data_IF_218549755920
#
_entry.id   IF_218549755920
#
_cell.length_a   1.000
_cell.length_b   1.000
_cell.length_c   1.000
_cell.angle_alpha   90.00
_cell.angle_beta   90.00
_cell.angle_gamma   90.00
#
_symmetry.space_group_name_H-M   'P 1'
#
loop_
_entity.id
_entity.type
_entity.pdbx_description
1 polymer ?
#
# COMPACT_ATOMS: atom_id res chain seq x y z
N UNK A 1 -0.09 -23.36 12.18
CA UNK A 1 -1.36 -23.15 10.83
C UNK A 1 -0.12 -23.84 9.50
N UNK A 2 1.10 -23.60 9.62
CA UNK A 2 2.13 -24.67 8.80
C UNK A 2 3.05 -25.08 9.74
N UNK A 3 3.47 -26.26 9.79
CA UNK A 3 4.77 -26.28 10.27
C UNK A 3 6.02 -25.90 9.98
N UNK A 4 6.06 -25.35 10.18
CA UNK A 4 7.30 -24.38 8.81
C UNK A 4 8.45 -24.50 9.61
N UNK A 5 9.57 -25.16 8.98
CA UNK A 5 10.83 -25.27 9.78
C UNK A 5 11.60 -23.73 9.32
N UNK A 6 12.74 -23.75 9.99
CA UNK A 6 13.30 -22.61 9.85
C UNK A 6 13.97 -21.69 8.78
N UNK A 7 14.40 -22.65 7.65
CA UNK A 7 14.50 -22.34 6.52
C UNK A 7 13.19 -22.01 5.63
N UNK A 8 12.39 -22.43 6.05
CA UNK A 8 10.70 -22.10 5.10
C UNK A 8 9.83 -21.06 5.88
N UNK A 9 10.40 -20.33 6.69
CA UNK A 9 10.16 -18.90 7.03
C UNK A 9 10.93 -18.17 6.41
N UNK A 10 12.31 -18.60 5.41
CA UNK A 10 13.47 -17.51 4.96
C UNK A 10 13.02 -17.31 4.17
N UNK A 11 11.96 -18.78 3.48
CA UNK A 11 11.54 -18.32 1.37
C UNK A 11 10.10 -17.58 1.78
N UNK A 12 9.42 -17.53 2.81
CA UNK A 12 8.10 -16.66 3.29
C UNK A 12 9.27 -15.07 2.79
N UNK A 13 10.30 -14.81 3.65
CA UNK A 13 10.87 -12.93 3.87
C UNK A 13 11.55 -12.94 2.02
N UNK A 14 11.93 -14.40 0.83
CA UNK A 14 12.31 -14.01 0.32
C UNK A 14 10.94 -13.10 -0.80
N UNK A 15 9.81 -13.74 -0.53
CA UNK A 15 9.18 -13.49 -1.73
C UNK A 15 9.02 -12.49 -1.76
N UNK A 16 8.69 -11.37 -0.04
CA UNK A 16 8.36 -10.35 0.03
C UNK A 16 9.69 -9.53 -0.95
N UNK A 17 11.00 -10.28 -0.96
CA UNK A 17 11.83 -9.70 -2.06
C UNK A 17 11.50 -9.68 -3.19
N UNK A 18 11.60 -10.69 -3.97
CA UNK A 18 10.77 -10.76 -5.28
C UNK A 18 9.81 -10.03 -5.27
N UNK A 19 8.78 -10.28 -4.48
CA UNK A 19 7.10 -9.06 -5.10
C UNK A 19 7.82 -7.68 -5.29
N UNK A 20 9.09 -7.29 -4.31
CA UNK A 20 9.35 -5.58 -4.39
C UNK A 20 10.05 -5.30 -5.59
N UNK A 21 10.80 -6.35 -6.07
CA UNK A 21 11.98 -6.62 -7.25
C UNK A 21 10.78 -6.27 -8.29
N UNK A 22 9.96 -6.85 -8.50
CA UNK A 22 9.05 -7.32 -9.76
C UNK A 22 7.86 -5.46 -9.45
N UNK A 23 7.79 -4.92 -8.44
CA UNK A 23 7.05 -3.61 -7.97
C UNK A 23 7.89 -2.68 -8.56
N UNK A 24 9.57 -2.62 -8.61
CA UNK A 24 10.27 -1.60 -8.97
C UNK A 24 10.37 -1.54 -10.41
N UNK A 25 10.08 -3.10 -10.66
CA UNK A 25 10.53 -2.78 -12.41
C UNK A 25 9.10 -2.60 -12.76
N UNK A 26 7.85 -2.97 -12.68
CA UNK A 26 6.44 -2.22 -12.76
C UNK A 26 6.43 -0.90 -12.82
N UNK A 27 6.97 -0.44 -11.83
CA UNK A 27 7.34 1.46 -11.51
C UNK A 27 7.49 1.82 -12.52
N UNK A 28 9.31 1.31 -12.59
CA UNK A 28 9.70 2.05 -13.99
C UNK A 28 9.32 1.60 -15.29
N UNK A 29 8.34 1.14 -15.88
CA UNK A 29 7.55 0.83 -16.92
C UNK A 29 6.23 1.59 -16.75
N UNK A 30 5.68 1.62 -15.53
CA UNK A 30 4.52 2.91 -15.57
C UNK A 30 5.41 4.73 -15.69
N UNK A 31 6.52 4.50 -14.98
CA UNK A 31 7.46 6.26 -15.31
C UNK A 31 7.58 6.11 -16.74
N UNK A 32 8.15 5.28 -17.66
CA UNK A 32 8.41 5.59 -18.56
C UNK A 32 7.43 5.46 -19.88
N UNK A 33 6.15 4.73 -19.92
CA UNK A 33 5.32 4.51 -20.42
C UNK A 33 4.53 5.43 -20.53
N UNK A 34 4.02 5.84 -19.31
CA UNK A 34 3.24 6.53 -19.25
C UNK A 34 3.70 8.25 -18.79
N UNK A 35 4.40 8.38 -17.68
CA UNK A 35 4.72 9.35 -16.54
C UNK A 35 5.34 10.62 -17.78
N UNK A 36 6.45 9.81 -18.30
CA UNK A 36 7.19 10.32 -18.97
C UNK A 36 6.92 11.12 -20.05
N UNK A 37 6.32 10.59 -21.03
CA UNK A 37 5.41 10.97 -22.38
C UNK A 37 4.39 11.49 -21.93
N UNK A 38 3.59 11.72 -20.85
CA UNK A 38 2.54 12.61 -20.82
C UNK A 38 3.17 14.31 -20.34
N UNK A 39 4.17 13.67 -19.50
CA UNK A 39 4.67 15.19 -18.72
C UNK A 39 5.64 15.76 -20.09
N UNK A 40 6.07 15.26 -20.62
CA UNK A 40 6.66 16.04 -22.20
C UNK A 40 5.50 16.46 -23.20
N UNK A 41 4.49 15.72 -23.04
CA UNK A 41 3.30 16.07 -24.61
C UNK A 41 2.47 17.73 -23.36
N UNK A 42 2.50 17.22 -21.94
CA UNK A 42 1.24 18.28 -21.49
C UNK A 42 1.87 19.13 -20.53
N UNK A 43 3.12 19.14 -20.19
CA UNK A 43 3.78 20.01 -18.94
C UNK A 43 3.50 19.08 -17.92
N UNK A 44 4.14 20.26 -16.67
CA UNK A 44 3.85 19.36 -15.20
C UNK A 44 2.26 19.45 -15.38
N UNK A 45 1.58 18.21 -15.14
CA UNK A 45 -0.01 18.40 -15.01
C UNK A 45 0.10 18.28 -13.53
N UNK A 46 -1.09 18.67 -12.95
CA UNK A 46 -1.60 18.21 -11.25
C UNK A 46 -0.98 17.53 -10.86
N UNK A 47 -0.62 17.54 -9.48
CA UNK A 47 -0.58 16.89 -9.03
C UNK A 47 -0.93 15.77 -8.37
N UNK A 48 -2.45 15.73 -8.68
CA UNK A 48 -3.26 14.50 -8.90
C UNK A 48 -3.24 13.05 -9.44
N UNK A 49 -2.97 13.47 -10.87
CA UNK A 49 -2.29 12.49 -11.72
C UNK A 49 -1.56 11.44 -11.83
N UNK A 50 -0.37 12.07 -10.35
CA UNK A 50 0.54 11.30 -9.78
C UNK A 50 -0.23 10.17 -8.35
N UNK A 51 -1.03 10.50 -7.84
CA UNK A 51 -1.95 9.62 -6.96
C UNK A 51 -2.91 8.63 -7.89
N UNK A 52 -2.48 8.30 -8.81
CA UNK A 52 -3.01 6.98 -9.65
C UNK A 52 -2.19 5.85 -9.41
N UNK A 53 -1.12 6.13 -9.04
CA UNK A 53 -0.55 4.64 -8.49
C UNK A 53 -0.72 4.23 -7.55
N UNK A 54 -1.21 5.33 -6.38
CA UNK A 54 -1.71 4.83 -4.75
C UNK A 54 -3.06 4.43 -4.98
N UNK A 55 -4.34 4.10 -5.81
CA UNK A 55 -5.09 3.78 -5.91
C UNK A 55 -5.11 1.95 -6.47
N UNK A 56 -4.66 2.39 -7.39
CA UNK A 56 -3.96 1.08 -7.84
C UNK A 56 -2.70 -0.02 -6.63
N UNK A 57 -2.34 0.94 -6.54
CA UNK A 57 -1.78 0.04 -5.37
C UNK A 57 -2.46 -0.21 -3.83
N UNK A 58 -3.65 0.56 -3.39
CA UNK A 58 -4.66 0.18 -2.75
C UNK A 58 -5.60 -1.30 -2.95
N UNK A 59 -5.98 -0.83 -4.56
CA UNK A 59 -6.51 -2.40 -5.06
C UNK A 59 -5.66 -3.78 -5.08
N UNK A 60 -4.38 -3.32 -5.21
CA UNK A 60 -3.12 -4.49 -4.76
C UNK A 60 -3.31 -4.99 -3.97
N UNK A 61 -3.08 -3.91 -2.68
CA UNK A 61 -2.64 -4.11 -1.14
C UNK A 61 -4.21 -4.92 -1.00
N UNK A 62 -5.71 -4.31 -1.03
CA UNK A 62 -6.28 -5.39 -1.26
C UNK A 62 -6.95 -6.68 -1.53
N UNK A 63 -6.24 -6.58 -2.59
CA UNK A 63 -6.30 -8.07 -3.82
C UNK A 63 -5.47 -8.97 -2.93
N UNK A 64 -4.43 -8.84 -2.55
CA UNK A 64 -2.93 -9.45 -1.69
C UNK A 64 -4.01 -10.17 -0.57
N UNK A 65 -4.16 -9.20 0.72
CA UNK A 65 -5.09 -9.37 1.82
C UNK A 65 -6.12 -10.40 1.49
N UNK A 66 -6.97 -10.58 0.71
CA UNK A 66 -8.05 -11.30 0.68
C UNK A 66 -7.70 -12.67 0.13
N UNK A 67 -6.73 -12.47 -0.82
CA UNK A 67 -5.86 -14.08 -1.40
C UNK A 67 -5.02 -14.13 -0.26
N UNK A 68 -4.41 -13.82 0.65
CA UNK A 68 -3.79 -14.62 2.11
C UNK A 68 -5.00 -14.97 2.56
N UNK A 69 -6.00 -14.37 3.02
CA UNK A 69 -7.16 -14.32 3.70
C UNK A 69 -7.89 -16.33 3.42
N UNK A 70 -8.24 -16.22 2.17
CA UNK A 70 -8.89 -17.29 1.83
C UNK A 70 -7.58 -18.60 1.55
N UNK A 71 -6.58 -18.34 1.12
CA UNK A 71 -5.70 -19.39 1.20
C UNK A 71 -5.14 -20.16 2.65
N UNK A 72 -4.84 -18.98 3.69
CA UNK A 72 -4.82 -19.66 4.76
C UNK A 72 -5.87 -20.72 5.73
N UNK A 73 -5.90 -22.16 4.99
CA UNK A 73 -6.09 -23.07 5.06
C UNK A 73 -5.09 -24.32 5.13
N UNK A 74 -5.47 -25.20 6.09
CA UNK A 74 -4.13 -26.17 5.99
C UNK A 74 -4.56 -27.37 4.59
N UNK A 75 -5.59 -26.84 4.16
CA UNK A 75 -5.52 -27.50 2.53
C UNK A 75 -5.16 -26.99 1.56
N UNK A 76 -4.56 -25.80 1.73
CA UNK A 76 -4.17 -25.41 0.43
C UNK A 76 -2.85 -25.08 0.28
N UNK A 77 -2.27 -25.45 -0.77
CA UNK A 77 -0.90 -25.34 -0.70
C UNK A 77 -0.12 -23.86 -0.34
N UNK A 78 0.88 -23.86 0.51
CA UNK A 78 1.86 -22.43 0.95
C UNK A 78 1.89 -21.54 -0.13
N UNK A 79 2.35 -21.52 -1.35
CA UNK A 79 2.40 -21.31 -1.98
C UNK A 79 1.47 -20.12 -2.80
N UNK A 80 0.14 -20.50 -2.32
CA UNK A 80 -0.81 -19.74 -2.59
C UNK A 80 -1.21 -18.56 -1.48
N UNK A 81 -0.42 -18.56 -0.65
CA UNK A 81 -0.67 -17.99 0.63
C UNK A 81 0.84 -16.47 0.34
N UNK A 82 2.04 -17.37 0.19
CA UNK A 82 2.85 -16.34 -0.40
C UNK A 82 2.80 -15.33 -1.64
N UNK A 83 1.83 -15.96 -2.32
CA UNK A 83 1.25 -14.96 -4.19
C UNK A 83 0.41 -13.71 -3.30
N UNK A 84 -0.31 -14.32 -2.69
CA UNK A 84 -1.20 -12.51 -1.42
C UNK A 84 -0.02 -12.22 -1.14
N UNK A 85 1.32 -12.54 -0.35
CA UNK A 85 1.92 -11.62 0.43
C UNK A 85 3.13 -10.57 -0.62
N UNK A 86 3.23 -11.66 -1.77
CA UNK A 86 3.90 -10.99 -2.93
C UNK A 86 3.38 -9.85 -3.51
N UNK A 87 1.95 -9.55 -3.45
CA UNK A 87 0.71 -8.76 -4.57
C UNK A 87 0.63 -7.61 -3.57
N UNK A 88 0.64 -8.29 -1.87
CA UNK A 88 0.24 -7.05 -0.80
C UNK A 88 1.67 -6.08 -0.95
N UNK A 89 2.77 -6.77 -0.86
CA UNK A 89 4.30 -6.02 -1.33
C UNK A 89 4.38 -5.18 -2.46
N UNK A 90 4.28 -5.26 -3.36
CA UNK A 90 3.80 -5.03 -4.42
C UNK A 90 3.06 -3.57 -4.42
N UNK A 91 1.70 -4.05 -4.44
CA UNK A 91 0.81 -2.58 -3.44
C UNK A 91 1.26 -1.30 -2.31
N UNK A 92 1.94 -1.87 -1.48
CA UNK A 92 2.36 -1.12 -0.30
C UNK A 92 3.41 -0.24 -1.05
N UNK A 93 4.49 -0.94 -1.94
CA UNK A 93 5.31 -0.51 -2.15
C UNK A 93 4.73 1.03 -3.63
N UNK A 94 3.75 0.80 -4.58
CA UNK A 94 3.46 1.50 -5.07
C UNK A 94 2.73 3.00 -4.27
N UNK A 95 1.79 2.42 -3.06
CA UNK A 95 1.92 3.67 -2.15
C UNK A 95 2.02 4.42 -1.51
N UNK A 96 3.14 3.64 -1.37
CA UNK A 96 4.47 4.44 -0.11
C UNK A 96 5.10 5.60 -1.31
N UNK A 97 5.72 5.16 -2.48
CA UNK A 97 6.15 5.56 -3.79
C UNK A 97 5.53 6.77 -4.35
N UNK A 98 4.14 6.61 -4.06
CA UNK A 98 2.90 7.74 -4.50
C UNK A 98 3.18 9.37 -3.57
N UNK A 99 3.12 8.24 -2.12
CA UNK A 99 2.86 9.57 -1.18
C UNK A 99 4.46 10.49 -1.12
N UNK A 100 5.60 9.47 -1.37
CA UNK A 100 6.55 10.49 -0.95
C UNK A 100 6.81 10.87 -2.59
N UNK A 101 6.13 11.00 -3.79
CA UNK A 101 6.51 11.96 -4.68
C UNK A 101 5.45 13.25 -4.78
N UNK A 102 4.06 13.09 -3.84
CA UNK A 102 2.74 13.69 -3.79
C UNK A 102 3.41 14.69 -2.47
N UNK A 103 3.82 14.57 -1.72
CA UNK A 103 4.05 15.08 -0.22
C UNK A 103 4.83 16.50 -0.86
N UNK A 104 6.41 16.40 -1.11
CA UNK A 104 7.00 17.23 -1.64
C UNK A 104 6.51 18.26 -2.85
N UNK A 105 5.78 17.99 -3.74
CA UNK A 105 4.96 18.79 -4.86
C UNK A 105 4.11 19.39 -3.57
N UNK A 106 3.21 18.75 -3.35
CA UNK A 106 1.77 19.74 -2.47
C UNK A 106 2.02 20.55 -1.78
N UNK A 107 3.29 20.09 -0.75
CA UNK A 107 3.55 21.29 0.12
C UNK A 107 5.64 21.54 0.54
N UNK A 108 5.86 22.38 -0.48
CA UNK A 108 7.51 22.05 -0.42
C UNK A 108 8.22 22.92 0.87
N UNK A 109 7.11 23.67 1.36
CA UNK A 109 7.69 24.39 2.37
C UNK A 109 7.41 23.73 3.65
N UNK A 110 6.81 22.52 3.78
CA UNK A 110 6.42 21.41 4.99
C UNK A 110 6.91 20.08 5.01
N UNK A 111 7.41 19.66 3.61
CA UNK A 111 7.65 18.52 3.30
C UNK A 111 8.46 17.80 4.34
N UNK A 112 9.08 18.14 5.14
CA UNK A 112 10.30 17.58 6.62
C UNK A 112 9.30 17.07 7.37
N UNK A 113 8.62 18.14 7.58
CA UNK A 113 7.60 18.01 9.23
C UNK A 113 5.81 16.89 8.65
N UNK A 114 5.82 17.04 7.35
CA UNK A 114 4.94 16.18 6.54
C UNK A 114 5.57 14.45 6.44
N UNK A 115 7.13 14.61 6.40
CA UNK A 115 7.51 13.64 5.84
C UNK A 115 7.64 12.73 7.69
N UNK A 116 7.72 13.71 9.04
CA UNK A 116 7.93 13.25 10.44
C UNK A 116 6.41 12.49 11.19
N UNK A 117 5.80 13.46 10.23
CA UNK A 117 3.89 13.16 11.09
C UNK A 117 3.52 11.99 10.36
N UNK A 118 3.83 11.88 8.83
CA UNK A 118 3.49 10.38 8.52
C UNK A 118 4.44 9.11 9.17
N UNK A 119 5.46 9.54 9.50
CA UNK A 119 6.17 8.57 9.97
C UNK A 119 5.65 7.95 11.55
N UNK A 120 5.35 9.09 12.07
CA UNK A 120 4.57 9.09 14.05
C UNK A 120 3.15 8.57 13.33
N UNK A 121 2.55 8.84 12.62
CA UNK A 121 1.23 8.09 12.45
C UNK A 121 0.84 6.76 12.02
N UNK A 122 2.13 6.37 11.11
CA UNK A 122 2.11 4.77 10.36
C UNK A 122 2.86 4.24 11.60
N UNK A 123 4.01 4.51 12.33
CA UNK A 123 4.43 3.71 13.66
C UNK A 123 3.45 3.98 14.96
N UNK A 124 2.76 4.87 15.19
CA UNK A 124 1.57 4.75 15.67
C UNK A 124 0.49 3.59 15.92
N UNK A 125 -0.11 3.48 14.32
CA UNK A 125 -1.21 2.69 13.61
C UNK A 125 -0.70 1.10 13.78
N UNK A 126 1.10 1.05 13.74
CA UNK A 126 1.69 -0.65 14.02
C UNK A 126 1.99 -0.73 15.10
N UNK A 127 2.29 0.18 15.97
CA UNK A 127 2.21 0.19 17.48
C UNK A 127 0.94 -0.84 17.93
N UNK A 128 -0.52 -0.03 17.36
CA UNK A 128 -1.42 -0.34 17.77
C UNK A 128 -1.52 -1.75 17.67
N UNK A 129 -1.46 -1.59 16.16
CA UNK A 129 -1.80 -2.93 15.44
C UNK A 129 -1.20 -3.99 15.93
N UNK A 130 -0.14 -4.38 16.39
CA UNK A 130 0.53 -5.59 16.93
C UNK A 130 0.24 -5.33 18.07
N UNK A 131 -0.13 -4.90 18.99
CA UNK A 131 -0.78 -4.93 20.65
C UNK A 131 -2.42 -5.38 20.15
N UNK A 132 -3.02 -5.12 19.36
CA UNK A 132 -4.45 -5.68 19.25
C UNK A 132 -3.85 -7.20 18.20
N UNK A 133 -3.36 -7.61 17.64
CA UNK A 133 -3.00 -8.62 16.72
C UNK A 133 -3.13 -10.10 17.46
N UNK A 134 -2.37 -9.83 18.52
CA UNK A 134 -2.37 -11.03 19.65
C UNK A 134 -4.11 -11.49 20.17
N UNK A 135 -4.66 -10.83 20.60
CA UNK A 135 -6.08 -11.03 20.85
C UNK A 135 -6.83 -11.45 19.81
N UNK A 136 -6.60 -10.74 18.89
CA UNK A 136 -7.36 -10.78 17.39
C UNK A 136 -7.43 -12.25 17.17
N UNK A 137 -5.58 -12.42 16.74
CA UNK A 137 -5.64 -13.83 16.08
C UNK A 137 -6.04 -14.93 17.09
N UNK A 138 -6.36 -14.84 18.41
CA UNK A 138 -6.37 -16.15 19.49
C UNK A 138 -7.86 -16.42 19.25
N UNK A 139 -8.45 -15.05 19.72
CA UNK A 139 -9.93 -15.06 19.36
C UNK A 139 -10.89 -15.70 17.98
N UNK A 140 -10.15 -15.13 16.81
CA UNK A 140 -10.99 -15.29 15.44
C UNK A 140 -9.97 -16.18 14.33
N UNK A 141 -9.26 -16.57 14.73
CA UNK A 141 -7.95 -17.41 13.80
C UNK A 141 -7.54 -16.14 12.40
N UNK A 142 -6.72 -16.86 12.05
CA UNK A 142 -6.16 -16.11 10.84
C UNK A 142 -6.96 -15.99 9.73
N UNK A 143 -7.72 -16.99 9.41
CA UNK A 143 -8.47 -16.50 7.71
C UNK A 143 -9.42 -15.63 8.34
N UNK A 144 -10.17 -15.33 9.33
CA UNK A 144 -11.02 -14.34 9.46
C UNK A 144 -11.07 -13.06 10.02
N UNK A 145 -9.66 -13.15 10.55
CA UNK A 145 -8.98 -11.77 11.09
C UNK A 145 -8.48 -11.35 9.99
N UNK A 146 -7.77 -12.09 9.24
CA UNK A 146 -7.41 -11.36 7.42
C UNK A 146 -8.18 -10.68 6.59
N UNK A 147 -9.52 -11.67 7.08
CA UNK A 147 -10.48 -10.49 6.45
C UNK A 147 -11.12 -9.80 6.68
N UNK A 148 -10.72 -9.34 7.91
CA UNK A 148 -11.47 -8.28 8.83
C UNK A 148 -10.59 -6.79 7.96
N UNK A 149 -9.00 -7.35 8.05
CA UNK A 149 -8.03 -6.48 7.73
C UNK A 149 -8.39 -5.71 6.04
N UNK A 150 -8.64 -7.13 5.55
CA UNK A 150 -8.92 -7.10 4.00
C UNK A 150 -10.27 -6.08 4.07
N UNK A 151 -11.10 -6.11 5.03
CA UNK A 151 -12.24 -5.37 4.71
C UNK A 151 -12.21 -3.89 5.10
N UNK A 152 -10.77 -3.53 6.07
CA UNK A 152 -10.63 -2.57 6.65
C UNK A 152 -9.77 -1.84 4.91
N UNK A 153 -8.92 -2.47 4.48
CA UNK A 153 -7.94 -2.12 3.18
C UNK A 153 -8.98 -1.60 2.15
N UNK A 154 -10.40 -2.07 2.13
CA UNK A 154 -11.15 -2.03 0.87
C UNK A 154 -12.02 -0.43 1.35
N UNK A 155 -12.02 -0.22 2.74
CA UNK A 155 -12.75 1.47 3.27
C UNK A 155 -11.26 2.67 2.52
N UNK A 156 -9.68 1.62 2.71
CA UNK A 156 -8.89 2.35 2.31
C UNK A 156 -8.78 3.09 0.58
N UNK A 157 -9.45 2.28 0.39
CA UNK A 157 -9.59 2.25 -1.19
C UNK A 157 -10.54 3.13 -1.18
N UNK A 158 -11.37 3.17 -1.24
CA UNK A 158 -12.50 4.38 -0.73
C UNK A 158 -11.64 5.60 -0.51
N UNK A 159 -10.86 6.03 0.53
CA UNK A 159 -10.30 6.75 1.20
C UNK A 159 -9.69 7.46 -0.11
N UNK A 160 -8.37 6.19 -0.58
CA UNK A 160 -7.81 6.89 -1.82
C UNK A 160 -8.46 7.28 -2.85
N UNK A 161 -9.63 7.25 -3.74
CA UNK A 161 -10.64 7.35 -4.35
C UNK A 161 -10.97 8.50 -4.07
N UNK A 162 -11.36 8.64 -2.90
CA UNK A 162 -11.99 9.98 -2.48
C UNK A 162 -10.94 10.88 -2.83
N UNK A 163 -9.78 11.05 -2.26
CA UNK A 163 -9.08 12.02 -1.80
C UNK A 163 -8.76 12.43 -3.68
N UNK A 164 -8.44 11.78 -4.64
CA UNK A 164 -8.21 11.78 -5.95
C UNK A 164 -9.75 12.50 -6.41
N UNK A 165 -10.49 11.97 -6.10
CA UNK A 165 -12.22 12.88 -6.48
C UNK A 165 -12.02 14.17 -6.07
N UNK A 166 -11.66 14.53 -4.54
CA UNK A 166 -12.11 15.30 -3.84
C UNK A 166 -10.57 16.16 -3.59
N UNK A 167 -9.96 15.43 -4.28
CA UNK A 167 -8.26 16.22 -3.85
C UNK A 167 -8.84 18.15 -4.25
N UNK A 168 -9.07 18.26 -5.49
CA UNK A 168 -9.05 19.62 -5.70
C UNK A 168 -9.67 20.44 -4.95
N UNK A 169 -11.17 19.65 -4.34
CA UNK A 169 -12.00 20.83 -3.41
C UNK A 169 -11.46 20.46 -2.18
N UNK A 170 -10.21 19.98 -1.46
CA UNK A 170 -9.56 19.66 -0.26
C UNK A 170 -8.25 20.69 -0.11
N UNK A 171 -7.66 20.45 -1.20
CA UNK A 171 -6.79 21.69 -1.35
C UNK A 171 -7.46 23.20 -1.84
N UNK A 172 -8.18 23.29 -2.45
CA UNK A 172 -9.09 24.84 -2.45
C UNK A 172 -9.32 25.13 -0.74
N UNK A 173 -9.68 24.43 -0.13
CA UNK A 173 -10.27 24.77 1.20
C UNK A 173 -8.69 24.85 2.20
N UNK A 174 -7.22 24.35 1.62
CA UNK A 174 -6.79 23.97 2.64
C UNK A 174 -6.08 25.39 3.12
N UNK A 175 -5.62 26.09 3.63
CA UNK A 175 -5.00 27.40 4.14
C UNK A 175 -3.18 27.48 4.12
N UNK A 176 -2.52 25.98 4.25
CA UNK A 176 -1.40 25.94 3.44
C UNK A 176 -1.02 25.39 2.07
N UNK A 177 -2.25 24.99 1.02
CA UNK A 177 -1.68 24.49 -0.06
C UNK A 177 -1.56 25.63 -1.00
N UNK A 178 -0.26 26.04 -1.22
CA UNK A 178 -0.02 27.11 -2.13
C UNK A 178 -0.08 25.99 -3.82
N UNK A 179 -1.02 26.21 -4.68
CA UNK A 179 -1.10 26.04 -5.70
C UNK A 179 -2.43 25.62 -5.90
#
# INVERSE_FOLDING_TARGET
MYEFSLSQTGLAFLTCLVGVGIAIILYFVYLYFYMVPDNKKNGLREQEHRLVPAIVGAIFITTGLFIFAWTSRPDVHWIASLSGAAIFCIGHFWTMQSIFIYLPLSYPKYTASLFAGNSIWRSGIAIGSVTFARPLFVNLGVARGVTLLGGFSVAGIFGTTAIYVFGKKLRARSKFAEG
#
